data_IF_967294553224
#
_entry.id   IF_967294553224
#
_cell.length_a   1.000
_cell.length_b   1.000
_cell.length_c   1.000
_cell.angle_alpha   90.00
_cell.angle_beta   90.00
_cell.angle_gamma   90.00
#
_symmetry.space_group_name_H-M   'P 1'
#
loop_
_entity.id
_entity.type
_entity.pdbx_description
1 polymer ?
#
# COMPACT_ATOMS: atom_id res chain seq x y z
N UNK A 1 4.03 -16.75 -3.73
CA UNK A 1 3.75 -15.54 -3.84
C UNK A 1 2.64 -15.02 -3.81
N UNK A 2 2.18 -13.91 -3.08
CA UNK A 2 0.79 -13.47 -3.18
C UNK A 2 1.01 -11.89 -3.68
N UNK A 3 -0.37 -11.95 -4.42
CA UNK A 3 -1.01 -10.59 -5.48
C UNK A 3 -1.96 -10.01 -4.21
N UNK A 4 -1.80 -8.72 -4.45
CA UNK A 4 -3.20 -7.71 -3.33
C UNK A 4 -3.07 -6.60 -4.56
N UNK A 5 -4.56 -7.27 -5.23
CA UNK A 5 -5.64 -5.64 -5.22
C UNK A 5 -4.98 -5.06 -5.05
N UNK A 6 -5.08 -3.09 -5.20
CA UNK A 6 -5.47 -1.84 -3.90
C UNK A 6 -6.41 -0.92 -4.63
N UNK A 7 -6.62 -1.00 -5.67
CA UNK A 7 -7.91 -0.01 -6.37
C UNK A 7 -8.95 -1.06 -7.08
N UNK A 8 -9.91 -0.74 -7.13
CA UNK A 8 -11.06 0.15 -6.04
C UNK A 8 -10.81 -0.47 -4.10
N UNK A 9 -10.60 -1.73 -4.31
CA UNK A 9 -10.57 -2.08 -3.08
C UNK A 9 -9.75 -2.64 -3.05
N UNK A 10 -8.63 -3.11 -1.33
CA UNK A 10 -7.71 -3.75 -0.94
C UNK A 10 -8.20 -5.05 -0.89
N UNK A 11 -7.34 -6.30 -1.48
CA UNK A 11 -7.73 -7.73 -1.52
C UNK A 11 -6.53 -8.72 -2.09
N UNK A 12 -6.73 -9.60 -1.68
CA UNK A 12 -5.81 -10.97 -2.06
C UNK A 12 -6.39 -11.56 -3.18
N UNK A 13 -6.03 -11.16 -4.75
CA UNK A 13 -5.72 -11.88 -5.66
C UNK A 13 -5.35 -13.31 -5.64
N UNK A 14 -4.23 -13.50 -5.49
CA UNK A 14 -3.77 -14.89 -5.89
C UNK A 14 -2.58 -14.82 -4.82
N UNK A 15 -2.62 -16.05 -3.93
CA UNK A 15 -1.69 -16.80 -2.63
C UNK A 15 -2.82 -16.52 -1.92
N UNK A 16 -1.89 -17.07 -0.53
CA UNK A 16 -2.20 -16.70 0.65
C UNK A 16 -1.79 -16.01 1.54
N UNK A 17 -2.68 -15.11 2.74
CA UNK A 17 -2.16 -14.14 3.52
C UNK A 17 -3.30 -14.05 4.46
N UNK A 18 -2.01 -13.72 5.91
CA UNK A 18 -3.20 -13.85 7.38
C UNK A 18 -3.86 -12.66 7.09
N UNK A 19 -5.31 -12.63 8.14
CA UNK A 19 -5.89 -12.02 8.16
C UNK A 19 -5.11 -10.60 8.70
N UNK A 20 -4.00 -11.00 10.05
CA UNK A 20 -3.26 -9.99 10.46
C UNK A 20 -2.36 -8.94 9.29
N UNK A 21 -1.70 -9.73 8.84
CA UNK A 21 -0.39 -9.35 7.52
C UNK A 21 -1.30 -8.41 6.52
N UNK A 22 -2.65 -9.18 6.08
CA UNK A 22 -3.37 -8.11 5.04
C UNK A 22 -4.42 -6.67 6.03
N UNK A 23 -4.43 -6.75 7.26
CA UNK A 23 -4.76 -5.85 8.20
C UNK A 23 -3.25 -4.91 8.28
N UNK A 24 -2.36 -5.31 8.55
CA UNK A 24 -1.11 -4.29 8.59
C UNK A 24 -1.13 -3.71 6.99
N UNK A 25 -1.14 -4.09 6.45
CA UNK A 25 -0.73 -4.08 4.37
C UNK A 25 -2.03 -3.02 4.26
N UNK A 26 -3.07 -3.30 4.80
CA UNK A 26 -4.36 -2.14 4.76
C UNK A 26 -4.33 -0.61 4.95
N UNK A 27 -3.39 -1.04 6.17
CA UNK A 27 -3.24 0.07 6.83
C UNK A 27 -2.15 0.99 6.21
N UNK A 28 -1.28 0.67 6.04
CA UNK A 28 -0.16 1.09 5.36
C UNK A 28 -0.70 1.77 3.84
N UNK A 29 -1.52 1.13 3.47
CA UNK A 29 -1.79 1.74 2.32
C UNK A 29 -3.10 2.46 2.44
N UNK A 30 -4.04 2.35 3.19
CA UNK A 30 -4.62 3.56 3.48
C UNK A 30 -3.32 4.68 4.04
N UNK A 31 -2.92 4.62 4.99
CA UNK A 31 -1.38 5.88 5.68
C UNK A 31 -0.93 6.15 4.15
N UNK A 32 -0.40 5.68 3.41
CA UNK A 32 0.31 5.95 2.16
C UNK A 32 -0.70 6.12 0.94
N UNK A 33 -1.67 6.46 1.08
CA UNK A 33 -2.92 6.60 -0.09
C UNK A 33 -2.75 7.65 -0.98
N UNK A 34 -2.78 8.95 -0.45
CA UNK A 34 -2.24 9.98 -1.28
C UNK A 34 -0.84 10.01 -2.17
N UNK A 35 0.35 9.56 -1.63
CA UNK A 35 1.35 9.59 -1.96
C UNK A 35 1.62 8.70 -3.34
N UNK A 36 0.56 7.17 -2.79
CA UNK A 36 0.62 5.86 -4.06
C UNK A 36 -0.05 6.61 -5.22
N UNK A 37 -1.40 7.32 -5.17
CA UNK A 37 -1.96 8.23 -6.04
C UNK A 37 -1.30 8.79 -6.80
N UNK A 38 -0.63 9.84 -6.24
CA UNK A 38 0.19 10.73 -6.43
C UNK A 38 0.93 10.22 -7.76
N UNK A 39 2.01 9.25 -7.49
CA UNK A 39 2.53 8.36 -8.04
C UNK A 39 2.52 8.01 -9.26
N UNK A 40 0.99 7.01 -9.01
CA UNK A 40 0.52 6.77 -10.54
C UNK A 40 0.51 7.17 -11.12
N UNK A 41 -0.20 8.44 -10.68
CA UNK A 41 -0.82 8.92 -11.95
C UNK A 41 0.25 10.07 -12.92
N UNK A 42 1.55 10.09 -11.61
CA UNK A 42 2.70 10.52 -12.51
C UNK A 42 3.29 12.29 -12.10
N UNK A 43 2.66 12.35 -10.96
CA UNK A 43 2.79 13.65 -10.46
C UNK A 43 3.91 14.20 -9.28
N UNK A 44 4.46 12.71 -9.06
CA UNK A 44 5.76 12.62 -8.37
C UNK A 44 6.51 11.71 -8.80
N UNK A 45 7.94 12.01 -8.63
CA UNK A 45 9.07 10.41 -9.16
C UNK A 45 9.04 9.41 -7.97
N UNK A 46 9.52 8.74 -8.34
CA UNK A 46 10.14 7.50 -7.08
C UNK A 46 10.88 8.15 -6.00
N UNK A 47 11.98 9.00 -6.01
CA UNK A 47 12.35 9.47 -4.92
C UNK A 47 11.28 10.52 -3.99
N UNK A 48 10.44 11.42 -4.46
CA UNK A 48 9.47 11.91 -3.90
C UNK A 48 8.52 10.99 -3.26
N UNK A 49 8.08 10.01 -3.94
CA UNK A 49 7.31 8.97 -3.32
C UNK A 49 8.07 8.22 -2.13
N UNK A 50 9.08 7.59 -2.37
CA UNK A 50 9.98 7.05 -1.38
C UNK A 50 10.06 8.09 0.20
N UNK A 51 10.61 9.18 0.10
CA UNK A 51 10.98 10.38 1.06
C UNK A 51 9.45 10.40 2.13
N UNK A 52 8.02 10.23 0.74
CA UNK A 52 6.87 10.83 1.35
C UNK A 52 6.24 9.36 2.26
N UNK A 53 6.84 8.33 1.87
CA UNK A 53 6.15 7.26 2.00
C UNK A 53 6.26 6.86 4.31
N UNK A 54 5.20 6.21 4.45
CA UNK A 54 4.93 6.22 6.37
C UNK A 54 5.16 4.72 6.22
N UNK A 55 5.91 4.65 7.35
CA UNK A 55 5.62 3.26 8.14
C UNK A 55 4.28 3.13 8.81
N UNK A 56 3.77 1.45 8.92
CA UNK A 56 2.73 1.58 10.03
C UNK A 56 3.60 1.54 11.28
N UNK A 57 3.46 1.78 12.51
CA UNK A 57 4.07 1.36 13.31
C UNK A 57 2.94 0.10 14.33
N UNK A 58 3.88 -0.53 14.40
CA UNK A 58 3.34 -1.89 15.24
C UNK A 58 3.86 -1.94 16.54
N UNK A 59 2.63 -1.86 17.57
CA UNK A 59 3.30 -1.93 18.90
C UNK A 59 3.33 -3.19 19.23
#
# INVERSE_FOLDING_TARGET
MVSVAIRPNIRVVEGKMTGSDLALLTQWIELNRDVLVRYWDGDIDTKDAIDALQRVNVE
#
